data_IF_566750458410
#
_entry.id   IF_566750458410
#
_cell.length_a   1.000
_cell.length_b   1.000
_cell.length_c   1.000
_cell.angle_alpha   90.00
_cell.angle_beta   90.00
_cell.angle_gamma   90.00
#
_symmetry.space_group_name_H-M   'P 1'
#
loop_
_entity.id
_entity.type
_entity.pdbx_description
1 polymer ?
#
# COMPACT_ATOMS: atom_id res chain seq x y z
N UNK A 1 -17.16 22.52 -36.86
CA UNK A 1 -16.59 22.97 -36.22
C UNK A 1 -16.54 21.90 -34.56
N UNK A 2 -15.90 21.40 -34.69
CA UNK A 2 -16.15 20.11 -33.17
C UNK A 2 -14.60 20.02 -32.53
N UNK A 3 -14.76 20.58 -31.25
CA UNK A 3 -14.51 20.06 -30.08
C UNK A 3 -13.00 20.27 -29.89
N UNK A 4 -12.52 21.20 -29.32
CA UNK A 4 -11.04 21.10 -28.80
C UNK A 4 -10.89 21.83 -27.52
N UNK A 5 -12.08 21.69 -26.50
CA UNK A 5 -12.33 22.72 -25.05
C UNK A 5 -12.53 21.86 -23.93
N UNK A 6 -12.31 20.70 -23.97
CA UNK A 6 -12.77 19.49 -22.66
C UNK A 6 -10.63 19.02 -21.94
N UNK A 7 -9.49 19.45 -22.26
CA UNK A 7 -8.85 18.79 -22.30
C UNK A 7 -7.59 18.91 -20.91
N UNK A 8 -7.85 20.38 -20.42
CA UNK A 8 -6.83 20.94 -20.10
C UNK A 8 -7.30 21.11 -18.69
N UNK A 9 -8.80 21.73 -18.34
CA UNK A 9 -9.36 21.85 -17.19
C UNK A 9 -9.79 20.23 -16.20
N UNK A 10 -9.99 19.02 -16.57
CA UNK A 10 -10.35 18.17 -16.31
C UNK A 10 -8.91 17.62 -15.50
N UNK A 11 -8.02 17.83 -15.70
CA UNK A 11 -6.51 16.92 -15.36
C UNK A 11 -6.39 17.95 -13.99
N UNK A 12 -6.47 18.51 -13.50
CA UNK A 12 -6.39 19.87 -12.72
C UNK A 12 -7.64 19.74 -11.30
N UNK A 13 -8.68 19.44 -11.95
CA UNK A 13 -9.88 19.20 -11.02
C UNK A 13 -9.52 17.78 -9.94
N UNK A 14 -8.97 16.39 -11.35
CA UNK A 14 -8.47 15.27 -10.48
C UNK A 14 -7.48 15.17 -9.76
N UNK A 15 -6.71 16.29 -10.05
CA UNK A 15 -5.46 15.99 -9.23
C UNK A 15 -5.77 16.96 -7.43
N UNK A 16 -6.10 17.73 -7.59
CA UNK A 16 -7.11 18.50 -6.43
C UNK A 16 -7.88 17.75 -5.39
N UNK A 17 -8.90 16.98 -6.30
CA UNK A 17 -9.83 15.76 -5.43
C UNK A 17 -9.18 14.53 -4.99
N UNK A 18 -7.94 14.21 -5.53
CA UNK A 18 -7.14 13.30 -5.05
C UNK A 18 -6.59 13.29 -3.18
N UNK A 19 -5.97 15.24 -3.78
CA UNK A 19 -5.29 15.36 -2.23
C UNK A 19 -6.84 15.69 -1.18
N UNK A 20 -8.14 16.23 -1.86
CA UNK A 20 -9.22 16.23 -0.81
C UNK A 20 -9.24 14.96 0.00
N UNK A 21 -9.35 13.30 -0.96
CA UNK A 21 -9.34 12.27 -0.31
C UNK A 21 -8.53 12.08 0.70
N UNK A 22 -6.90 12.15 0.39
CA UNK A 22 -6.14 11.90 1.72
C UNK A 22 -6.08 12.74 2.89
N UNK A 23 -6.79 14.28 3.10
CA UNK A 23 -7.51 14.69 4.12
C UNK A 23 -8.39 13.80 4.87
N UNK A 24 -9.10 12.54 4.35
CA UNK A 24 -9.91 11.66 4.85
C UNK A 24 -9.50 11.01 6.46
N UNK A 25 -9.71 10.83 7.31
CA UNK A 25 -9.06 10.25 8.47
C UNK A 25 -8.06 8.49 7.86
N UNK A 26 -8.68 8.03 7.53
CA UNK A 26 -8.43 6.49 6.83
C UNK A 26 -7.85 6.67 6.10
N UNK A 27 -7.62 7.39 5.23
CA UNK A 27 -6.74 7.47 3.81
C UNK A 27 -5.37 7.77 3.86
N UNK A 28 -5.46 8.90 5.38
CA UNK A 28 -3.99 9.77 5.72
C UNK A 28 -3.49 8.99 7.03
N UNK A 29 -4.54 7.57 7.22
CA UNK A 29 -3.85 6.63 8.32
C UNK A 29 -3.26 5.81 7.45
N UNK A 30 -3.65 5.34 6.86
CA UNK A 30 -3.11 4.46 5.49
C UNK A 30 -1.39 4.39 5.15
N UNK A 31 -1.64 6.19 4.53
CA UNK A 31 -0.44 6.38 3.88
C UNK A 31 0.62 6.96 4.99
N UNK A 32 0.12 7.44 6.42
CA UNK A 32 0.90 7.32 7.25
C UNK A 32 1.57 6.04 7.65
N UNK A 33 1.04 5.22 7.58
CA UNK A 33 1.68 3.47 7.94
C UNK A 33 3.02 3.20 7.26
N UNK A 34 2.92 3.86 5.74
CA UNK A 34 3.64 2.90 4.87
C UNK A 34 4.63 4.47 4.59
N UNK A 35 4.38 5.49 4.87
CA UNK A 35 5.27 6.14 5.29
C UNK A 35 6.52 5.72 6.33
N UNK A 36 5.79 6.11 7.90
CA UNK A 36 6.65 5.48 8.98
C UNK A 36 7.63 3.91 8.39
N UNK A 37 7.28 2.71 8.22
CA UNK A 37 7.44 1.63 7.17
C UNK A 37 8.82 2.33 6.04
N UNK A 38 8.79 3.21 4.96
CA UNK A 38 9.69 3.53 4.10
C UNK A 38 10.66 4.41 4.72
N UNK A 39 9.94 4.98 5.68
CA UNK A 39 11.35 6.04 6.22
C UNK A 39 12.76 5.24 7.09
N UNK A 40 12.08 4.07 8.02
CA UNK A 40 12.95 3.29 8.47
C UNK A 40 13.61 2.31 7.56
N UNK A 41 12.84 1.94 6.81
CA UNK A 41 13.76 1.07 5.80
C UNK A 41 14.77 1.97 4.90
N UNK A 42 14.32 3.40 4.44
CA UNK A 42 15.57 4.14 4.09
C UNK A 42 16.65 4.22 5.51
N UNK A 43 16.25 4.61 6.53
CA UNK A 43 17.14 4.70 7.79
C UNK A 43 18.28 3.49 7.70
N UNK A 44 17.67 2.67 8.14
CA UNK A 44 18.26 1.07 7.61
C UNK A 44 19.72 1.14 6.11
N UNK A 45 18.71 1.38 5.34
CA UNK A 45 19.93 1.29 4.24
C UNK A 45 20.74 2.71 4.34
N UNK A 46 20.68 3.67 4.73
CA UNK A 46 21.36 4.94 4.94
C UNK A 46 22.31 4.58 5.85
N UNK A 47 21.85 3.70 7.23
CA UNK A 47 22.92 4.36 8.09
C UNK A 47 23.41 2.66 8.64
N UNK A 48 22.81 2.06 8.59
CA UNK A 48 23.26 0.22 8.88
C UNK A 48 23.77 -0.81 7.90
N UNK A 49 23.34 -0.72 6.80
CA UNK A 49 23.71 -2.11 6.19
C UNK A 49 23.27 -1.24 4.42
N UNK A 50 23.52 -0.86 3.74
CA UNK A 50 23.57 -0.60 2.31
C UNK A 50 22.91 -1.33 1.55
N UNK A 51 23.49 -2.94 1.67
CA UNK A 51 23.09 -4.34 1.27
C UNK A 51 21.95 -4.68 1.90
N UNK A 52 21.37 -4.44 3.05
CA UNK A 52 20.35 -5.06 3.50
C UNK A 52 20.37 -6.38 4.30
N UNK A 53 21.57 -6.62 4.26
CA UNK A 53 21.87 -8.04 4.82
C UNK A 53 21.90 -8.20 6.31
N UNK A 54 20.73 -9.06 7.22
CA UNK A 54 20.87 -9.58 8.49
C UNK A 54 22.16 -10.16 9.07
N UNK A 55 22.58 -9.21 10.04
CA UNK A 55 23.68 -10.05 10.71
C UNK A 55 23.59 -9.65 12.02
N UNK A 56 24.45 -10.23 13.00
CA UNK A 56 24.57 -10.59 14.19
C UNK A 56 24.70 -8.82 14.70
N UNK A 57 25.39 -8.16 14.09
CA UNK A 57 25.53 -6.68 14.35
C UNK A 57 24.19 -5.85 14.17
N UNK A 58 23.41 -6.00 13.25
CA UNK A 58 21.92 -5.38 13.19
C UNK A 58 20.84 -5.92 13.03
N UNK A 59 20.66 -7.26 13.79
CA UNK A 59 19.80 -8.12 13.92
C UNK A 59 18.68 -6.68 14.73
N UNK A 60 18.88 -6.32 15.74
CA UNK A 60 18.11 -5.78 16.61
C UNK A 60 17.40 -4.51 15.77
N UNK A 61 17.82 -4.00 14.33
CA UNK A 61 17.45 -3.14 13.75
C UNK A 61 15.92 -4.02 12.59
N UNK A 62 16.52 -4.93 12.57
CA UNK A 62 15.71 -5.74 11.61
C UNK A 62 14.61 -6.70 12.11
N UNK A 63 14.88 -6.82 13.25
CA UNK A 63 13.75 -6.71 14.51
C UNK A 63 12.35 -5.85 14.39
N UNK A 64 13.24 -5.01 14.66
CA UNK A 64 12.68 -3.22 14.87
C UNK A 64 11.45 -2.88 13.58
N UNK A 65 11.96 -3.40 12.15
CA UNK A 65 11.19 -3.23 11.41
C UNK A 65 10.07 -4.08 10.91
N UNK A 66 10.54 -6.06 11.75
CA UNK A 66 9.34 -6.42 11.46
C UNK A 66 8.43 -6.14 12.26
N UNK A 67 8.77 -5.90 13.25
CA UNK A 67 7.60 -4.99 14.45
C UNK A 67 7.01 -4.00 13.27
N UNK A 68 7.32 -2.88 12.99
CA UNK A 68 6.28 -1.80 11.91
C UNK A 68 5.58 -2.43 11.70
N UNK A 69 6.10 -3.46 10.67
CA UNK A 69 5.46 -4.61 9.50
C UNK A 69 4.11 -4.89 10.29
N UNK A 70 4.25 -5.81 11.00
CA UNK A 70 3.35 -6.65 11.52
C UNK A 70 2.31 -5.81 12.46
N UNK A 71 2.72 -4.91 12.82
CA UNK A 71 1.63 -3.83 13.45
C UNK A 71 0.84 -2.90 12.57
N UNK A 72 1.68 -2.57 11.30
CA UNK A 72 0.68 -2.05 10.27
C UNK A 72 -0.12 -3.30 9.18
N UNK A 73 0.15 -4.52 9.06
CA UNK A 73 -0.32 -5.70 8.61
C UNK A 73 -1.62 -5.68 9.19
N UNK A 74 -1.29 -5.25 11.19
CA UNK A 74 -2.12 -5.66 12.00
C UNK A 74 -3.55 -4.93 12.22
N UNK A 75 -3.18 -3.67 11.57
CA UNK A 75 -4.06 -1.99 11.58
C UNK A 75 -4.87 -1.85 10.68
N UNK A 76 -4.45 -2.31 9.43
CA UNK A 76 -4.64 -2.45 8.16
C UNK A 76 -5.84 -3.71 7.73
N UNK A 77 -5.45 -4.75 9.08
CA UNK A 77 -6.47 -6.02 8.65
C UNK A 77 -7.78 -4.97 9.39
N UNK A 78 -7.45 -4.33 10.53
CA UNK A 78 -8.80 -3.66 11.16
C UNK A 78 -9.24 -3.01 10.09
N UNK A 79 -9.05 -2.02 9.26
CA UNK A 79 -9.83 -0.96 8.48
C UNK A 79 -10.41 -2.32 7.80
N UNK A 80 -9.43 -2.81 6.75
CA UNK A 80 -10.20 -3.42 5.48
C UNK A 80 -11.56 -4.06 6.29
N UNK A 81 -11.37 -4.96 7.50
CA UNK A 81 -12.64 -5.74 8.31
C UNK A 81 -13.92 -4.57 8.30
N UNK A 82 -13.30 -3.24 8.42
CA UNK A 82 -14.69 -2.63 8.77
C UNK A 82 -14.78 -1.39 7.26
N UNK A 83 -13.83 -1.56 5.95
CA UNK A 83 -13.96 -0.76 5.18
C UNK A 83 -14.22 -1.36 3.72
N UNK A 84 -13.98 -2.90 4.24
CA UNK A 84 -13.88 -3.45 3.17
C UNK A 84 -12.31 -3.55 1.88
N UNK A 85 -12.71 -2.98 0.73
CA UNK A 85 -11.70 -2.72 -0.27
C UNK A 85 -11.05 -1.48 0.08
N UNK A 86 -9.88 -1.21 0.32
CA UNK A 86 -8.92 0.27 0.18
C UNK A 86 -9.42 0.96 -1.33
N UNK A 87 -10.51 1.08 -2.13
CA UNK A 87 -11.05 1.26 -3.32
C UNK A 87 -10.55 3.22 -3.76
N UNK A 88 -9.90 3.78 -4.91
CA UNK A 88 -9.68 5.01 -5.48
C UNK A 88 -10.75 5.40 -5.75
N UNK A 89 -12.20 5.32 -5.88
CA UNK A 89 -12.85 6.40 -5.73
C UNK A 89 -13.16 6.59 -4.82
N UNK A 90 -13.23 5.95 -3.74
CA UNK A 90 -13.28 6.22 -2.18
C UNK A 90 -12.01 6.98 -0.57
N UNK A 91 -11.37 6.28 -1.27
CA UNK A 91 -9.99 6.65 -0.69
C UNK A 91 -9.08 7.27 -1.05
N UNK A 92 -9.11 7.42 -2.66
CA UNK A 92 -7.79 7.86 -2.96
C UNK A 92 -6.79 7.13 -3.54
N UNK A 93 -6.27 7.36 -4.90
CA UNK A 93 -5.24 6.11 -5.59
C UNK A 93 -3.60 6.06 -4.52
N UNK A 94 -3.78 7.19 -3.80
CA UNK A 94 -2.38 6.90 -2.75
C UNK A 94 -2.83 6.54 -2.16
N UNK A 95 -3.98 6.51 -1.03
CA UNK A 95 -4.13 5.39 0.24
C UNK A 95 -4.35 4.02 -0.30
N UNK A 96 -5.28 3.91 -1.50
CA UNK A 96 -4.93 2.79 -2.27
C UNK A 96 -3.94 1.77 -2.61
N UNK A 97 -3.21 2.15 -2.99
CA UNK A 97 -1.68 2.11 -3.48
C UNK A 97 -1.05 1.68 -2.27
N UNK A 98 -1.36 2.65 -0.96
CA UNK A 98 -0.12 2.13 0.22
C UNK A 98 -1.53 1.27 0.75
N UNK A 99 -2.27 1.07 0.63
CA UNK A 99 -2.50 -0.22 1.46
C UNK A 99 -2.17 -1.39 0.63
N UNK A 100 -2.26 -1.68 -0.69
CA UNK A 100 -1.60 -2.45 -1.43
C UNK A 100 0.10 -3.01 -1.26
N UNK A 101 0.54 -2.22 -0.92
CA UNK A 101 1.96 -1.74 -0.35
C UNK A 101 2.19 -2.47 0.75
N UNK A 102 1.48 -2.05 1.76
CA UNK A 102 1.16 -2.79 3.21
C UNK A 102 1.05 -4.64 3.10
N UNK A 103 0.23 -4.90 2.25
CA UNK A 103 0.04 -6.55 2.10
C UNK A 103 0.53 -6.73 1.42
N UNK A 104 1.21 -6.63 0.19
CA UNK A 104 2.80 -7.02 -0.45
C UNK A 104 3.98 -7.74 0.52
N UNK A 105 4.19 -6.83 1.78
CA UNK A 105 5.17 -7.01 2.24
C UNK A 105 4.77 -7.82 3.20
N UNK A 106 3.21 -7.99 3.73
CA UNK A 106 2.82 -9.33 4.54
C UNK A 106 3.36 -10.20 4.55
N UNK A 107 4.69 -10.68 4.40
CA UNK A 107 5.18 -12.36 4.07
C UNK A 107 4.90 -12.98 5.26
N UNK A 108 4.90 -12.79 6.28
CA UNK A 108 4.42 -13.43 7.45
C UNK A 108 3.10 -13.81 7.62
N UNK A 109 1.96 -13.16 6.66
CA UNK A 109 0.61 -13.19 6.81
C UNK A 109 0.09 -13.78 5.71
N UNK A 110 0.33 -14.93 5.12
CA UNK A 110 0.04 -15.28 3.59
C UNK A 110 -1.67 -15.22 3.36
N UNK A 111 -2.33 -15.58 4.28
CA UNK A 111 -3.74 -15.45 4.57
C UNK A 111 -4.80 -14.09 3.93
N UNK A 112 -3.85 -13.12 4.83
CA UNK A 112 -4.15 -12.01 4.65
C UNK A 112 -3.87 -11.80 3.01
N UNK A 113 -2.67 -11.89 2.34
CA UNK A 113 -2.37 -11.51 1.01
C UNK A 113 -3.25 -11.98 0.41
N UNK A 114 -3.79 -13.17 0.43
CA UNK A 114 -4.85 -14.15 -0.49
C UNK A 114 -6.44 -13.49 -0.61
N UNK A 115 -6.28 -12.93 1.14
CA UNK A 115 -7.78 -12.92 0.99
C UNK A 115 -8.12 -11.01 0.48
N UNK A 116 -6.82 -10.44 0.46
CA UNK A 116 -6.70 -8.96 0.26
C UNK A 116 -7.29 -9.07 -1.33
N UNK A 117 -6.24 -9.64 -2.03
CA UNK A 117 -6.28 -10.21 -3.50
C UNK A 117 -7.49 -10.27 -3.80
N UNK A 118 -8.03 -11.44 -2.94
CA UNK A 118 -9.30 -12.03 -3.67
C UNK A 118 -10.31 -10.43 -3.55
N UNK A 119 -10.49 -9.80 -2.21
CA UNK A 119 -11.04 -8.43 -2.49
C UNK A 119 -10.76 -7.19 -3.46
N UNK A 120 -9.42 -7.14 -3.64
CA UNK A 120 -8.95 -6.34 -4.87
C UNK A 120 -9.47 -6.52 -6.14
N UNK A 121 -9.57 -8.28 -6.40
CA UNK A 121 -10.51 -8.50 -8.11
C UNK A 121 -11.61 -7.86 -7.44
N UNK A 122 -12.53 -8.43 -6.66
CA UNK A 122 -13.73 -7.85 -6.37
C UNK A 122 -14.45 -6.48 -6.97
N UNK A 123 -13.26 -5.67 -6.23
CA UNK A 123 -13.48 -5.00 -6.80
C UNK A 123 -12.41 -3.94 -7.75
N UNK A 124 -12.28 -4.63 -9.01
CA UNK A 124 -11.31 -4.54 -10.33
C UNK A 124 -11.84 -3.13 -10.72
N UNK A 125 -10.95 -2.37 -11.35
CA UNK A 125 -11.65 -1.24 -12.10
C UNK A 125 -11.84 0.15 -10.98
N UNK A 126 -11.71 -0.22 -10.04
CA UNK A 126 -11.74 1.08 -8.39
C UNK A 126 -10.75 0.58 -7.49
N UNK A 127 -9.63 -0.36 -8.15
CA UNK A 127 -8.30 -0.18 -7.69
C UNK A 127 -7.25 -0.19 -8.68
N UNK A 128 -5.76 -0.03 -8.73
CA UNK A 128 -4.88 -0.37 -9.98
C UNK A 128 -4.50 -2.20 -10.10
N UNK A 129 -5.04 -1.70 -11.88
CA UNK A 129 -4.78 -3.34 -12.08
C UNK A 129 -3.35 -3.85 -11.74
N UNK A 130 -1.99 -2.89 -11.69
CA UNK A 130 -0.46 -3.18 -11.70
C UNK A 130 -0.83 -4.08 -10.67
N UNK A 131 -1.26 -2.94 -9.40
CA UNK A 131 -1.31 -3.67 -7.71
C UNK A 131 -1.54 -5.24 -7.81
N UNK A 132 -3.02 -5.23 -8.32
CA UNK A 132 -3.35 -6.96 -8.40
C UNK A 132 -2.47 -7.81 -8.83
N UNK A 133 -2.55 -7.50 -10.44
CA UNK A 133 -0.76 -8.38 -11.25
C UNK A 133 0.45 -8.85 -10.27
N UNK A 134 0.70 -7.40 -9.55
CA UNK A 134 1.74 -7.73 -8.92
C UNK A 134 1.37 -8.37 -7.32
N UNK A 135 0.90 -8.73 -6.95
CA UNK A 135 -0.20 -9.33 -5.72
C UNK A 135 -0.62 -10.66 -5.90
N UNK A 136 -0.65 -11.13 -7.44
CA UNK A 136 -0.76 -12.14 -7.38
C UNK A 136 0.15 -12.96 -8.25
N UNK A 137 1.15 -12.29 -8.77
CA UNK A 137 2.31 -13.36 -8.97
C UNK A 137 2.78 -13.38 -7.85
N UNK A 138 3.17 -12.73 -6.58
CA UNK A 138 3.89 -12.89 -5.60
C UNK A 138 2.94 -14.11 -4.62
N UNK A 139 2.12 -14.43 -4.90
CA UNK A 139 0.42 -14.84 -4.09
C UNK A 139 0.93 -16.80 -4.71
N UNK A 140 1.11 -16.34 -6.15
CA UNK A 140 1.04 -18.03 -7.20
C UNK A 140 2.77 -18.43 -6.48
N UNK A 141 3.83 -17.53 -6.67
CA UNK A 141 4.55 -17.99 -6.84
C UNK A 141 5.19 -18.69 -5.46
N UNK A 142 4.26 -18.68 -4.02
CA UNK A 142 4.88 -18.91 -2.75
C UNK A 142 3.97 -20.25 -2.47
N UNK A 143 3.11 -20.88 -3.69
CA UNK A 143 2.77 -22.06 -3.98
C UNK A 143 3.05 -23.03 -4.69
N UNK A 144 4.38 -22.84 -5.39
CA UNK A 144 5.13 -23.35 -6.19
C UNK A 144 6.36 -24.03 -5.40
#
# INVERSE_FOLDING_TARGET
MISTRKTVTDKHTSYISEWFKLLKPISWKIFHMRNIDQIEWRRIVDEVNKNMVKTDKNEKEFIRIEKIMKDNTKILKQIVSKQGCITISEFGLIASHCAWLIVQHSDHDLDFQKEYLRIMKENRGDVLERDINALEGRVVNINN
#
